data_IF_660703141790
#
_entry.id   IF_660703141790
#
_cell.length_a   1.000
_cell.length_b   1.000
_cell.length_c   1.000
_cell.angle_alpha   90.00
_cell.angle_beta   90.00
_cell.angle_gamma   90.00
#
_symmetry.space_group_name_H-M   'P 1'
#
loop_
_entity.id
_entity.type
_entity.pdbx_description
1 polymer ?
#
# COMPACT_ATOMS: atom_id res chain seq x y z
N UNK A 1 -0.55 -4.69 -15.80
CA UNK A 1 -0.06 -5.58 -16.14
C UNK A 1 1.77 -6.31 -15.65
N UNK A 2 2.43 -4.90 -15.21
CA UNK A 2 3.49 -5.89 -14.61
C UNK A 2 3.26 -6.11 -13.64
N UNK A 3 4.57 -7.42 -13.53
CA UNK A 3 4.40 -8.10 -12.19
C UNK A 3 4.26 -7.31 -10.37
N UNK A 4 3.76 -7.85 -9.55
CA UNK A 4 3.87 -6.98 -8.30
C UNK A 4 5.46 -8.15 -7.73
N UNK A 5 6.28 -7.23 -6.85
CA UNK A 5 7.48 -8.07 -7.18
C UNK A 5 7.65 -7.37 -4.95
N UNK A 6 8.48 -8.37 -4.57
CA UNK A 6 9.30 -7.60 -3.02
C UNK A 6 9.78 -6.33 -3.25
N UNK A 7 10.35 -5.83 -4.12
CA UNK A 7 11.19 -4.25 -4.35
C UNK A 7 9.82 -3.33 -3.78
N UNK A 8 8.05 -4.05 -4.61
CA UNK A 8 7.03 -2.85 -4.55
C UNK A 8 6.94 -2.92 -3.24
N UNK A 9 7.47 -3.89 -2.11
CA UNK A 9 6.94 -3.93 -0.80
C UNK A 9 7.97 -3.14 0.34
N UNK A 10 9.34 -3.19 -0.25
CA UNK A 10 10.36 -2.55 -0.14
C UNK A 10 10.25 -1.16 -0.09
N UNK A 11 9.79 -0.40 -1.32
CA UNK A 11 9.52 0.99 -1.50
C UNK A 11 8.58 1.25 -0.90
N UNK A 12 7.17 0.50 -0.62
CA UNK A 12 5.90 0.73 -0.12
C UNK A 12 6.25 1.26 1.78
N UNK A 13 6.86 0.29 2.06
CA UNK A 13 6.99 0.32 4.00
C UNK A 13 7.93 1.97 3.94
N UNK A 14 9.22 1.77 2.82
CA UNK A 14 10.03 2.49 3.73
C UNK A 14 9.37 4.03 2.98
N UNK A 15 8.33 4.44 2.21
CA UNK A 15 7.81 5.25 1.64
C UNK A 15 6.71 5.81 3.31
N UNK A 16 6.20 4.71 3.49
CA UNK A 16 5.20 4.50 4.51
C UNK A 16 5.83 5.15 5.52
N UNK A 17 6.92 5.40 6.07
CA UNK A 17 7.72 5.94 7.71
C UNK A 17 8.53 6.40 7.19
N UNK A 18 8.58 7.18 5.84
CA UNK A 18 9.37 8.96 5.16
C UNK A 18 8.55 9.43 6.02
N UNK A 19 9.77 10.74 6.94
CA UNK A 19 8.78 11.92 7.10
C UNK A 19 7.94 12.84 5.97
N UNK A 20 8.92 12.72 5.80
CA UNK A 20 8.01 13.97 4.14
C UNK A 20 6.90 13.15 3.59
N UNK A 21 6.53 11.47 3.74
CA UNK A 21 5.37 11.26 3.34
C UNK A 21 4.31 11.75 4.19
N UNK A 22 4.11 11.89 5.73
CA UNK A 22 3.20 12.41 6.54
C UNK A 22 2.34 11.32 6.74
N UNK A 23 2.45 10.28 6.72
CA UNK A 23 1.11 8.92 6.90
C UNK A 23 0.84 9.18 8.39
N UNK A 24 -0.35 9.26 8.33
CA UNK A 24 -0.93 8.91 9.73
C UNK A 24 -1.05 7.46 10.20
N UNK A 25 -0.58 6.49 9.51
CA UNK A 25 -0.41 5.43 9.53
C UNK A 25 1.06 4.84 9.49
N UNK A 26 2.40 5.89 9.75
CA UNK A 26 3.61 5.59 10.09
C UNK A 26 4.16 5.14 11.29
N UNK A 27 3.40 4.75 12.42
CA UNK A 27 3.90 3.89 13.20
C UNK A 27 3.20 2.52 13.46
N UNK A 28 2.25 2.33 12.08
CA UNK A 28 1.50 1.37 12.21
C UNK A 28 2.85 0.37 12.23
N UNK A 29 3.87 0.01 11.53
CA UNK A 29 4.75 -0.80 11.35
C UNK A 29 5.91 -0.80 12.69
N UNK A 30 5.71 0.16 13.74
CA UNK A 30 6.09 -0.02 15.05
C UNK A 30 5.55 -0.59 15.48
N UNK A 31 3.81 -1.37 15.69
CA UNK A 31 3.29 -2.03 16.23
C UNK A 31 4.10 -3.73 16.03
N UNK A 32 4.72 -3.92 14.17
CA UNK A 32 4.62 -5.32 14.33
C UNK A 32 6.38 -4.99 14.74
N UNK A 33 7.49 -4.11 15.77
CA UNK A 33 8.41 -4.14 16.08
C UNK A 33 9.26 -4.34 14.96
N UNK A 34 9.44 -3.61 13.53
CA UNK A 34 10.53 -3.83 12.20
C UNK A 34 11.47 -3.46 12.64
N UNK A 35 12.74 -3.91 12.52
CA UNK A 35 14.11 -3.33 13.08
C UNK A 35 14.54 -2.11 12.25
N UNK A 36 14.58 -1.04 13.16
CA UNK A 36 15.51 0.27 12.38
C UNK A 36 13.67 1.43 12.90
N UNK A 37 13.03 1.11 12.52
CA UNK A 37 11.54 1.78 12.58
C UNK A 37 11.47 3.08 13.51
N UNK A 38 11.83 3.00 14.69
CA UNK A 38 11.94 4.19 15.64
C UNK A 38 12.79 5.01 14.99
N UNK A 39 14.16 4.71 15.05
CA UNK A 39 15.36 5.64 14.61
C UNK A 39 14.97 6.52 13.42
N UNK A 40 14.35 6.08 12.30
CA UNK A 40 13.56 5.81 11.08
C UNK A 40 12.46 7.44 11.37
N UNK A 41 11.75 7.23 12.11
CA UNK A 41 10.10 8.09 12.65
C UNK A 41 10.92 9.38 13.76
N UNK A 42 12.16 8.95 14.10
CA UNK A 42 12.97 10.24 14.83
C UNK A 42 13.45 11.23 13.69
N UNK A 43 13.70 10.68 12.62
CA UNK A 43 14.47 11.39 11.70
C UNK A 43 16.31 11.14 12.40
N UNK A 44 16.43 9.82 12.94
CA UNK A 44 17.84 9.59 13.11
C UNK A 44 18.15 8.91 11.87
N UNK A 45 18.02 8.03 11.58
CA UNK A 45 18.18 6.81 10.27
C UNK A 45 17.32 7.19 9.16
N UNK A 46 18.13 6.95 7.81
CA UNK A 46 17.67 6.88 6.75
C UNK A 46 16.66 5.93 6.03
N UNK A 47 14.90 6.58 5.37
CA UNK A 47 14.15 5.26 5.71
C UNK A 47 14.73 3.99 4.63
N UNK A 48 16.01 3.83 4.42
CA UNK A 48 16.42 2.36 3.53
C UNK A 48 16.91 1.91 4.60
N UNK A 49 17.02 2.10 6.12
CA UNK A 49 17.36 0.97 6.60
C UNK A 49 16.41 0.59 7.81
N UNK A 50 15.77 0.28 7.32
CA UNK A 50 14.38 -0.10 7.60
C UNK A 50 14.30 -1.44 7.60
N UNK A 51 13.85 -2.15 8.44
CA UNK A 51 14.10 -3.92 8.34
C UNK A 51 13.08 -4.70 7.40
N UNK A 52 13.48 -4.58 6.29
CA UNK A 52 12.57 -5.10 4.77
C UNK A 52 13.32 -5.44 4.13
N UNK A 53 13.86 -6.52 3.31
CA UNK A 53 14.59 -6.25 2.08
C UNK A 53 13.88 -7.33 1.53
N UNK A 54 14.39 -7.46 -0.06
CA UNK A 54 14.00 -8.23 -1.45
C UNK A 54 15.16 -9.38 -1.63
N UNK A 55 15.06 -10.31 -1.17
CA UNK A 55 16.21 -11.47 -1.18
C UNK A 55 15.79 -11.71 -2.78
N UNK A 56 14.73 -11.55 -2.86
CA UNK A 56 14.81 -11.96 -4.86
C UNK A 56 13.08 -11.27 -5.36
N UNK A 57 13.17 -11.08 -6.20
CA UNK A 57 11.86 -10.66 -7.34
C UNK A 57 10.47 -11.14 -6.15
N UNK A 58 10.37 -12.04 -5.71
CA UNK A 58 9.32 -12.90 -5.28
C UNK A 58 9.70 -13.88 -3.48
N UNK A 59 10.19 -13.09 -2.87
CA UNK A 59 11.15 -13.33 -1.64
C UNK A 59 11.10 -11.79 -0.65
N UNK A 60 10.30 -12.01 0.00
CA UNK A 60 10.41 -10.47 0.74
C UNK A 60 10.59 -11.01 2.44
N UNK A 61 11.99 -10.37 2.81
CA UNK A 61 12.14 -10.83 4.21
C UNK A 61 12.04 -9.53 4.99
N UNK A 62 11.56 -10.13 6.43
CA UNK A 62 11.36 -9.04 7.44
C UNK A 62 11.92 -9.08 8.51
N UNK A 63 12.89 -7.61 9.26
CA UNK A 63 13.73 -8.26 10.51
C UNK A 63 12.85 -7.68 11.39
N UNK A 64 12.77 -8.04 12.14
CA UNK A 64 11.81 -8.01 13.73
C UNK A 64 13.04 -7.94 14.97
N UNK A 65 12.69 -6.47 15.51
CA UNK A 65 13.86 -5.93 16.68
C UNK A 65 13.34 -7.10 18.30
N UNK A 66 12.13 -7.35 18.35
CA UNK A 66 11.96 -8.61 19.07
C UNK A 66 10.42 -9.52 18.30
N UNK A 67 10.38 -10.81 19.30
CA UNK A 67 9.69 -11.69 18.55
C UNK A 67 8.39 -11.56 18.89
N UNK A 68 7.79 -11.24 17.43
CA UNK A 68 6.31 -10.56 17.77
C UNK A 68 4.93 -11.97 16.80
N UNK A 69 5.01 -13.00 17.74
CA UNK A 69 4.04 -13.81 16.92
C UNK A 69 2.52 -13.78 16.03
N UNK A 70 2.68 -12.42 16.55
CA UNK A 70 0.76 -12.05 15.87
C UNK A 70 1.43 -11.30 14.64
N UNK A 71 3.03 -10.74 14.19
CA UNK A 71 3.41 -9.76 12.88
C UNK A 71 2.56 -10.11 11.79
N UNK A 72 1.67 -11.44 11.29
CA UNK A 72 1.11 -11.72 10.05
C UNK A 72 -0.11 -11.28 10.07
N UNK A 73 -0.72 -11.00 11.59
CA UNK A 73 -2.05 -10.45 11.51
C UNK A 73 -2.25 -8.76 10.78
N UNK A 74 -1.42 -8.35 11.04
CA UNK A 74 -0.87 -6.87 10.96
C UNK A 74 -1.23 -6.61 9.08
N UNK A 75 -0.55 -7.50 8.55
CA UNK A 75 -0.12 -7.45 7.07
C UNK A 75 -1.23 -7.52 6.33
N UNK A 76 -2.86 -7.73 7.00
CA UNK A 76 -3.69 -7.64 6.04
C UNK A 76 -4.18 -6.22 5.96
N UNK A 77 -4.07 -4.70 6.68
CA UNK A 77 -3.81 -3.74 6.53
C UNK A 77 -3.46 -2.66 5.57
N UNK A 78 -4.54 -1.86 5.32
CA UNK A 78 -4.15 -1.06 3.69
C UNK A 78 -2.97 -0.59 4.24
N UNK A 79 -2.38 -0.26 5.04
CA UNK A 79 -0.88 0.69 5.52
C UNK A 79 0.32 -0.20 4.87
N UNK A 80 -0.38 -1.42 5.08
CA UNK A 80 1.01 -2.45 4.37
C UNK A 80 1.14 -2.99 3.06
N UNK A 81 -0.15 -2.24 2.02
CA UNK A 81 -0.35 -2.48 0.73
C UNK A 81 0.76 -2.22 0.35
N UNK A 82 1.54 -2.57 -1.03
CA UNK A 82 2.11 -2.00 -2.40
C UNK A 82 1.58 -0.91 -2.58
N UNK A 83 2.54 0.05 -3.35
CA UNK A 83 1.60 1.01 -4.29
C UNK A 83 2.79 1.00 -4.92
N UNK A 84 2.43 1.94 -6.42
CA UNK A 84 3.01 1.67 -7.44
C UNK A 84 4.07 3.29 -7.49
N UNK A 85 5.45 2.71 -7.54
CA UNK A 85 6.81 3.93 -8.02
C UNK A 85 6.16 4.39 -9.07
N UNK A 86 6.56 3.67 -9.94
CA UNK A 86 6.34 4.43 -11.21
C UNK A 86 5.33 5.39 -11.43
N UNK A 87 4.11 5.20 -10.66
CA UNK A 87 2.83 5.89 -11.21
C UNK A 87 3.40 7.27 -10.12
N UNK A 88 3.60 7.35 -8.55
CA UNK A 88 4.25 8.32 -7.92
C UNK A 88 4.97 8.67 -8.27
N UNK A 89 5.93 8.62 -8.85
CA UNK A 89 7.10 9.38 -9.52
C UNK A 89 6.73 10.43 -10.61
N UNK A 90 5.60 10.03 -11.15
CA UNK A 90 5.46 10.59 -12.81
C UNK A 90 4.32 11.60 -12.40
N UNK A 91 3.18 11.17 -11.17
CA UNK A 91 1.93 12.12 -10.78
C UNK A 91 2.20 12.36 -10.07
N UNK A 92 3.20 12.70 -9.13
CA UNK A 92 2.81 13.11 -7.69
C UNK A 92 1.83 12.81 -6.84
N UNK A 93 0.97 13.82 -5.94
CA UNK A 93 -0.25 13.61 -5.79
C UNK A 93 -1.46 13.19 -6.58
N UNK A 94 -0.97 14.14 -7.64
CA UNK A 94 -2.07 13.40 -8.82
C UNK A 94 -2.28 11.50 -9.39
N UNK A 95 -1.37 11.01 -8.67
CA UNK A 95 -0.97 9.36 -8.78
C UNK A 95 -2.50 8.36 -8.60
N UNK A 96 -3.19 8.99 -7.85
CA UNK A 96 -4.53 8.35 -7.36
C UNK A 96 -5.59 8.71 -8.50
N UNK A 97 -5.73 9.86 -9.57
CA UNK A 97 -6.90 10.00 -10.09
C UNK A 97 -7.13 9.11 -10.98
N UNK A 98 -8.65 8.93 -11.40
CA UNK A 98 -8.81 8.43 -12.67
C UNK A 98 -7.94 8.35 -13.60
N UNK A 99 -7.12 7.59 -14.42
CA UNK A 99 -6.18 7.42 -15.84
C UNK A 99 -5.02 7.53 -15.22
N UNK A 100 -4.50 7.93 -13.81
CA UNK A 100 -3.08 7.79 -13.46
C UNK A 100 -2.55 6.31 -12.63
N UNK A 101 -3.63 6.10 -11.59
CA UNK A 101 -3.63 5.08 -10.80
C UNK A 101 -3.40 3.59 -11.59
N UNK A 102 -2.72 2.74 -10.57
CA UNK A 102 -1.98 1.40 -10.76
C UNK A 102 -2.16 0.80 -9.64
N UNK A 103 -2.83 -0.56 -9.44
CA UNK A 103 -3.49 -1.30 -8.27
C UNK A 103 -3.48 -2.87 -8.98
N UNK A 104 -3.23 -3.60 -7.82
CA UNK A 104 -2.86 -4.55 -7.94
C UNK A 104 -4.08 -5.32 -6.79
N UNK A 105 -4.99 -5.21 -6.67
CA UNK A 105 -6.46 -5.51 -6.33
C UNK A 105 -7.45 -6.09 -7.54
N UNK A 106 -8.41 -6.86 -7.26
CA UNK A 106 -9.34 -7.22 -7.58
C UNK A 106 -9.74 -6.09 -8.28
N UNK A 107 -9.89 -4.82 -8.20
CA UNK A 107 -10.87 -3.87 -8.99
C UNK A 107 -9.54 -2.67 -9.11
N UNK A 108 -10.19 -2.01 -10.15
CA UNK A 108 -9.40 -0.51 -10.32
C UNK A 108 -9.75 0.43 -10.53
N UNK A 109 -10.14 2.05 -10.37
CA UNK A 109 -10.54 3.16 -10.54
C UNK A 109 -10.98 3.06 -11.63
N UNK A 110 -11.97 3.47 -11.71
CA UNK A 110 -12.55 4.23 -12.98
C UNK A 110 -13.36 5.51 -13.23
N UNK A 111 -13.72 5.78 -11.84
CA UNK A 111 -14.43 7.15 -11.34
C UNK A 111 -13.81 7.35 -10.19
N UNK A 112 -14.51 8.79 -9.73
CA UNK A 112 -14.20 9.38 -8.89
C UNK A 112 -14.38 10.72 -9.03
N UNK A 113 -15.38 11.31 -8.42
CA UNK A 113 -16.24 12.34 -8.43
C UNK A 113 -16.25 12.72 -6.68
N UNK A 114 -15.55 13.71 -6.03
CA UNK A 114 -15.97 14.40 -4.56
C UNK A 114 -16.70 15.01 -4.14
N UNK A 115 -16.93 14.23 -3.16
CA UNK A 115 -18.77 14.26 -2.40
C UNK A 115 -19.75 13.75 -3.54
N UNK A 116 -19.84 12.60 -4.34
CA UNK A 116 -20.84 12.07 -5.15
C UNK A 116 -20.52 10.47 -5.20
N UNK A 117 -19.64 9.91 -6.09
CA UNK A 117 -19.34 8.65 -6.00
C UNK A 117 -17.41 8.13 -6.20
N UNK A 118 -17.46 7.13 -5.66
CA UNK A 118 -16.14 6.76 -6.38
C UNK A 118 -16.82 5.00 -7.01
N UNK A 119 -16.44 4.68 -8.15
CA UNK A 119 -16.60 3.26 -9.11
C UNK A 119 -15.42 3.03 -9.41
N UNK A 120 -15.52 1.82 -9.18
CA UNK A 120 -14.63 0.58 -9.34
C UNK A 120 -14.69 0.07 -10.23
N UNK A 121 -14.80 -0.75 -11.72
CA UNK A 121 -14.36 -2.13 -12.19
C UNK A 121 -13.33 -3.06 -11.72
N UNK A 122 -14.06 -4.07 -11.81
CA UNK A 122 -12.85 -5.38 -12.09
C UNK A 122 -11.86 -5.20 -13.28
N UNK A 123 -10.66 -5.94 -12.30
CA UNK A 123 -9.15 -5.40 -12.78
C UNK A 123 -9.28 -7.12 -13.30
N UNK A 124 -8.87 -7.46 -14.61
CA UNK A 124 -8.52 -8.23 -15.46
C UNK A 124 -7.01 -9.03 -14.85
N UNK A 125 -6.20 -7.88 -14.37
CA UNK A 125 -4.62 -8.62 -14.32
C UNK A 125 -4.86 -9.25 -12.67
N UNK A 126 -5.83 -8.63 -12.08
CA UNK A 126 -5.72 -10.01 -10.30
C UNK A 126 -5.33 -11.11 -10.59
N UNK A 127 -4.67 -11.73 -9.75
CA UNK A 127 -4.29 -12.87 -9.93
C UNK A 127 -5.24 -14.02 -9.50
N UNK A 128 -6.71 -13.95 -8.92
CA UNK A 128 -7.45 -14.38 -8.30
C UNK A 128 -9.04 -13.84 -9.50
N UNK A 129 -8.70 -13.57 -10.51
CA UNK A 129 -9.31 -12.62 -11.44
C UNK A 129 -11.04 -13.73 -11.44
N UNK A 130 -10.27 -14.53 -12.18
CA UNK A 130 -11.66 -15.72 -12.04
C UNK A 130 -12.76 -16.27 -11.03
N UNK A 131 -12.40 -16.08 -10.24
CA UNK A 131 -13.06 -15.94 -9.11
C UNK A 131 -14.17 -14.99 -9.11
N UNK A 132 -13.49 -13.40 -9.02
CA UNK A 132 -14.66 -12.51 -8.86
C UNK A 132 -15.84 -12.51 -9.63
N UNK A 133 -16.52 -11.89 -8.88
CA UNK A 133 -18.15 -12.02 -9.88
C UNK A 133 -18.75 -11.05 -9.88
N UNK A 134 -18.25 -9.76 -9.31
CA UNK A 134 -19.18 -8.54 -9.28
C UNK A 134 -18.10 -7.52 -10.46
N UNK A 135 -18.69 -6.91 -11.01
CA UNK A 135 -18.32 -6.47 -12.17
C UNK A 135 -17.70 -5.00 -11.88
N UNK A 136 -18.66 -4.17 -11.39
CA UNK A 136 -18.48 -2.74 -11.01
C UNK A 136 -19.04 -2.77 -9.45
N UNK A 137 -18.33 -1.62 -8.65
CA UNK A 137 -19.46 -1.58 -7.31
C UNK A 137 -19.09 0.05 -7.36
N UNK A 138 -19.89 0.18 -6.65
CA UNK A 138 -19.87 1.98 -7.08
C UNK A 138 -19.89 2.40 -5.57
N UNK A 139 -18.89 3.26 -4.54
CA UNK A 139 -18.85 3.83 -3.13
C UNK A 139 -19.68 5.04 -3.43
N UNK A 140 -20.60 5.28 -2.52
CA UNK A 140 -21.61 6.71 -2.01
C UNK A 140 -20.73 7.08 -0.76
N UNK A 141 -20.68 8.37 -0.70
CA UNK A 141 -19.89 8.95 0.46
C UNK A 141 -21.64 9.70 1.16
N UNK A 142 -22.33 9.13 1.27
CA UNK A 142 -23.78 9.47 2.28
C UNK A 142 -23.25 9.54 3.66
N UNK A 143 -23.50 10.73 4.18
CA UNK A 143 -23.52 10.64 5.67
C UNK A 143 -24.40 10.48 6.19
N UNK A 144 -25.54 10.92 5.95
CA UNK A 144 -26.54 10.73 6.46
C UNK A 144 -27.81 9.33 6.43
N UNK A 145 -27.83 8.63 7.05
CA UNK A 145 -28.50 7.68 7.21
C UNK A 145 -30.12 7.46 7.21
N UNK A 146 -30.24 9.17 7.79
CA UNK A 146 -31.60 9.58 7.45
C UNK A 146 -32.12 10.37 6.17
#
# INVERSE_FOLDING_TARGET
GTPVTAQDFVYSWQRSVDPNTASPYASYLQYGHIAGIDEILEGKKPITDLGVKAIDDHTLEVTLSEPVPYFYKLLVHPSTSPVPKAAIEKFGEKWTQPGNIVTNGAYTLKDWVVNERIVLERSPTYWNNTKTVINQVTYLPIASEV
#
